data_IF_078025965022
#
_entry.id   IF_078025965022
#
_cell.length_a   1.000
_cell.length_b   1.000
_cell.length_c   1.000
_cell.angle_alpha   90.00
_cell.angle_beta   90.00
_cell.angle_gamma   90.00
#
_symmetry.space_group_name_H-M   'P 1'
#
loop_
_entity.id
_entity.type
_entity.pdbx_description
1 polymer ?
#
# COMPACT_ATOMS: atom_id res chain seq x y z
N UNK A 1 -35.37 50.54 3.21
CA UNK A 1 -34.39 49.78 2.34
C UNK A 1 -34.57 48.20 2.40
N UNK A 2 -35.18 48.03 0.82
CA UNK A 2 -35.24 46.18 1.09
C UNK A 2 -33.52 45.64 0.87
N UNK A 3 -33.42 44.94 1.64
CA UNK A 3 -31.77 44.05 0.94
C UNK A 3 -32.76 42.57 0.88
N UNK A 4 -31.91 41.96 0.11
CA UNK A 4 -32.58 41.08 -0.85
C UNK A 4 -31.78 39.83 0.23
N UNK A 5 -32.02 38.34 0.58
CA UNK A 5 -31.54 37.30 0.68
C UNK A 5 -30.66 36.63 -0.08
N UNK A 6 -29.49 36.16 0.44
CA UNK A 6 -28.65 34.99 -0.08
C UNK A 6 -28.26 34.26 0.72
N UNK A 7 -29.37 33.23 0.48
CA UNK A 7 -29.16 31.77 0.33
C UNK A 7 -27.95 30.89 0.30
N UNK A 8 -26.78 30.86 1.34
CA UNK A 8 -25.75 29.74 1.00
C UNK A 8 -26.06 28.34 0.93
N UNK A 9 -26.24 27.91 -0.25
CA UNK A 9 -26.07 26.62 -0.74
C UNK A 9 -24.26 26.12 -0.29
N UNK A 10 -24.05 25.38 0.61
CA UNK A 10 -23.21 24.39 0.75
C UNK A 10 -23.64 22.95 -0.03
N UNK A 11 -22.28 22.94 -0.92
CA UNK A 11 -22.45 22.14 -1.79
C UNK A 11 -21.78 21.15 -1.19
N UNK A 12 -22.42 19.84 -0.94
CA UNK A 12 -21.73 18.43 -0.41
C UNK A 12 -20.87 17.73 -1.23
N UNK A 13 -19.45 17.99 -0.85
CA UNK A 13 -18.39 17.51 -1.59
C UNK A 13 -18.83 15.75 -1.73
N UNK A 14 -19.24 14.85 -2.55
CA UNK A 14 -19.19 13.75 -3.01
C UNK A 14 -18.25 12.79 -2.94
N UNK A 15 -18.01 12.41 -2.15
CA UNK A 15 -16.89 11.60 -1.83
C UNK A 15 -16.88 10.46 -3.00
N UNK A 16 -16.06 10.72 -4.49
CA UNK A 16 -15.71 10.08 -5.03
C UNK A 16 -15.37 8.80 -4.76
N UNK A 17 -16.35 7.29 -5.26
CA UNK A 17 -15.54 5.99 -4.96
C UNK A 17 -14.82 6.03 -5.56
N UNK A 18 -13.44 6.75 -5.82
CA UNK A 18 -12.58 6.14 -6.29
C UNK A 18 -11.78 4.87 -6.05
N UNK A 19 -11.98 3.90 -6.81
CA UNK A 19 -11.23 2.61 -6.31
C UNK A 19 -10.09 2.39 -5.75
N UNK A 20 -9.85 1.77 -4.49
CA UNK A 20 -8.64 1.84 -4.28
C UNK A 20 -7.66 0.60 -4.62
N UNK A 21 -6.20 0.85 -4.99
CA UNK A 21 -5.53 -0.29 -4.37
C UNK A 21 -5.42 -0.70 -3.04
N UNK A 22 -4.98 -2.15 -3.02
CA UNK A 22 -5.37 -3.21 -2.35
C UNK A 22 -3.78 -3.90 -2.13
N UNK A 23 -3.01 -3.02 -0.82
CA UNK A 23 -2.12 -4.02 -0.68
C UNK A 23 -1.64 -4.57 0.57
N UNK A 24 -1.33 -5.99 0.94
CA UNK A 24 -0.42 -6.25 1.91
C UNK A 24 1.08 -6.76 1.92
N UNK A 25 1.00 -6.23 3.01
CA UNK A 25 3.10 -6.24 2.85
C UNK A 25 3.72 -7.51 4.09
N UNK A 26 4.18 -7.94 3.95
CA UNK A 26 4.73 -9.32 4.87
C UNK A 26 6.19 -8.84 5.23
N UNK A 27 6.27 -9.23 6.72
CA UNK A 27 7.61 -9.15 7.32
C UNK A 27 8.44 -10.61 7.19
N UNK A 28 8.05 -11.70 7.46
CA UNK A 28 8.54 -12.92 7.85
C UNK A 28 7.81 -14.14 6.95
N UNK A 29 7.15 -13.85 5.64
CA UNK A 29 6.85 -14.79 5.27
C UNK A 29 7.01 -14.76 3.41
N UNK A 30 7.50 -15.62 3.13
CA UNK A 30 8.06 -15.17 1.30
C UNK A 30 6.75 -15.80 0.34
N UNK A 31 6.07 -16.28 0.72
CA UNK A 31 5.14 -16.84 -0.07
C UNK A 31 3.64 -16.27 0.35
N UNK A 32 3.51 -15.10 0.65
CA UNK A 32 2.47 -14.49 0.88
C UNK A 32 1.10 -15.23 1.78
N UNK A 33 1.62 -16.04 2.72
CA UNK A 33 0.47 -17.16 3.34
C UNK A 33 0.92 -17.18 5.01
N UNK A 34 0.13 -16.31 5.57
CA UNK A 34 0.74 -15.56 6.96
C UNK A 34 0.46 -17.06 7.97
N UNK A 35 1.39 -17.60 8.88
CA UNK A 35 1.16 -18.13 9.84
C UNK A 35 1.02 -17.62 11.29
N UNK A 36 0.92 -18.10 12.45
CA UNK A 36 0.30 -17.64 13.48
C UNK A 36 1.63 -16.95 14.19
N UNK A 37 2.77 -17.00 13.91
CA UNK A 37 4.38 -15.73 13.86
C UNK A 37 3.82 -14.67 12.76
N UNK A 38 2.77 -14.12 11.71
CA UNK A 38 3.54 -13.89 10.84
C UNK A 38 2.80 -12.28 11.44
N UNK A 39 3.35 -10.84 10.82
CA UNK A 39 3.54 -9.82 11.09
C UNK A 39 3.10 -9.32 9.63
N UNK A 40 2.07 -8.28 9.30
CA UNK A 40 1.58 -8.07 8.08
C UNK A 40 1.38 -6.74 7.92
N UNK A 41 1.18 -6.13 6.87
CA UNK A 41 0.37 -4.48 7.01
C UNK A 41 0.04 -4.36 5.81
N UNK A 42 -1.69 -4.44 6.30
CA UNK A 42 -2.34 -3.84 4.88
C UNK A 42 -2.46 -2.56 5.13
N UNK A 43 -2.19 -1.91 3.14
CA UNK A 43 -1.99 -0.57 2.71
C UNK A 43 -3.14 -0.38 1.56
N UNK A 44 -3.76 1.08 1.72
CA UNK A 44 -5.24 1.24 0.48
C UNK A 44 -4.77 2.19 0.41
N UNK A 45 -5.05 2.85 -1.12
CA UNK A 45 -4.64 4.00 -1.38
C UNK A 45 -5.36 4.35 -2.47
N UNK A 46 -5.75 5.35 -3.19
CA UNK A 46 -6.85 5.79 -4.15
C UNK A 46 -5.45 6.67 -5.51
N UNK A 47 -4.37 6.72 -5.01
CA UNK A 47 -3.39 7.27 -5.65
C UNK A 47 -2.05 6.51 -6.10
N UNK A 48 -1.87 6.90 -7.33
CA UNK A 48 -0.22 5.85 -8.16
C UNK A 48 0.86 6.97 -7.38
N UNK A 49 0.62 7.47 -6.39
CA UNK A 49 2.51 7.85 -6.39
C UNK A 49 3.00 7.13 -5.77
N UNK A 50 4.44 7.51 -5.62
CA UNK A 50 5.67 6.34 -5.30
C UNK A 50 5.54 6.78 -3.50
N UNK A 51 5.57 5.39 -2.41
CA UNK A 51 5.52 5.48 -1.32
C UNK A 51 6.82 4.93 -0.62
N UNK A 52 7.52 5.10 0.19
CA UNK A 52 8.68 4.76 0.83
C UNK A 52 8.56 4.28 2.36
N UNK A 53 8.82 2.82 2.34
CA UNK A 53 8.31 2.25 4.14
C UNK A 53 9.77 3.15 4.81
N UNK A 54 8.69 3.21 5.92
CA UNK A 54 9.64 4.45 7.06
C UNK A 54 9.16 5.63 7.14
N UNK A 55 8.76 6.09 5.42
CA UNK A 55 8.31 7.38 5.47
C UNK A 55 6.67 7.85 5.81
N UNK A 56 6.54 8.78 5.73
CA UNK A 56 4.65 9.22 5.93
C UNK A 56 4.75 8.83 4.61
N UNK A 57 3.03 8.43 4.46
CA UNK A 57 2.05 8.10 3.52
C UNK A 57 0.73 8.49 3.30
N UNK A 58 0.84 9.74 2.94
CA UNK A 58 -0.22 10.96 3.12
C UNK A 58 -1.57 9.96 2.08
N UNK A 59 -2.72 10.08 2.57
CA UNK A 59 -3.83 9.10 1.54
C UNK A 59 -3.38 7.73 1.52
N UNK A 60 -3.26 7.29 2.31
CA UNK A 60 -2.63 5.76 2.46
C UNK A 60 -3.09 5.54 3.92
N UNK A 61 -4.41 4.60 3.75
CA UNK A 61 -4.80 3.89 4.89
C UNK A 61 -3.70 2.71 5.05
N UNK A 62 -3.78 2.48 6.49
CA UNK A 62 -2.82 1.78 7.32
C UNK A 62 -3.39 1.11 8.08
N UNK A 63 -3.22 -0.43 8.30
CA UNK A 63 -3.27 -1.42 9.42
C UNK A 63 -2.13 -2.98 9.24
N UNK A 64 -1.84 -2.69 10.74
CA UNK A 64 -1.18 -3.63 11.07
C UNK A 64 -1.04 -4.41 11.56
N UNK A 65 -0.65 -5.99 11.18
CA UNK A 65 -1.57 -6.88 12.15
C UNK A 65 -0.50 -7.74 12.78
N UNK A 66 -0.62 -8.05 14.06
CA UNK A 66 0.83 -9.11 14.30
C UNK A 66 -0.42 -10.75 14.57
N UNK A 67 0.85 -11.37 15.31
CA UNK A 67 0.58 -13.07 15.55
C UNK A 67 -0.72 -13.60 14.25
N UNK A 68 -0.24 -13.39 13.24
CA UNK A 68 -0.90 -13.94 11.99
C UNK A 68 -2.48 -13.27 12.03
N UNK A 69 -2.68 -12.24 12.36
CA UNK A 69 -3.83 -11.22 12.05
C UNK A 69 -4.83 -11.24 13.55
N UNK A 70 -4.45 -12.02 14.66
CA UNK A 70 -5.50 -11.90 15.58
C UNK A 70 -5.25 -10.62 16.51
N UNK A 71 -4.32 -9.55 16.03
CA UNK A 71 -4.06 -8.24 16.67
C UNK A 71 -3.77 -7.37 15.53
N UNK A 72 -4.53 -6.09 15.70
CA UNK A 72 -4.44 -4.87 14.68
C UNK A 72 -4.03 -3.89 16.10
N UNK A 73 -2.39 -3.78 15.25
CA UNK A 73 -1.89 -2.56 15.70
C UNK A 73 -1.86 -1.05 15.08
N UNK A 74 -2.77 -0.51 14.38
CA UNK A 74 -2.76 0.88 14.06
C UNK A 74 -2.09 0.62 12.77
N UNK A 75 -0.67 1.39 12.22
CA UNK A 75 -0.01 1.62 11.49
C UNK A 75 1.54 1.72 11.87
N UNK A 76 2.23 0.63 11.56
CA UNK A 76 4.00 0.75 11.85
C UNK A 76 4.80 1.52 10.61
N UNK A 77 5.09 2.55 10.89
CA UNK A 77 6.06 3.33 9.81
C UNK A 77 7.24 2.64 9.25
N UNK A 78 7.73 2.03 10.11
CA UNK A 78 9.20 1.21 9.84
C UNK A 78 9.11 -0.35 10.19
N UNK A 79 7.56 -0.21 8.67
CA UNK A 79 7.48 -1.57 8.55
C UNK A 79 8.80 -2.53 7.35
N UNK A 80 8.86 -3.50 7.85
CA UNK A 80 9.58 -4.09 6.83
C UNK A 80 9.46 -5.47 6.46
N UNK A 81 9.09 -5.30 4.88
CA UNK A 81 8.59 -6.04 4.31
C UNK A 81 9.44 -6.94 3.20
N UNK A 82 9.19 -8.17 3.09
CA UNK A 82 10.23 -9.37 2.52
C UNK A 82 9.16 -9.89 1.33
N UNK A 83 7.33 -9.90 1.73
CA UNK A 83 7.00 -10.02 0.31
C UNK A 83 6.24 -9.08 0.45
N UNK A 84 5.30 -9.17 -0.22
CA UNK A 84 4.01 -8.20 -0.93
C UNK A 84 2.87 -9.04 -1.82
N UNK A 85 2.07 -8.60 -1.03
CA UNK A 85 0.55 -9.24 -2.69
C UNK A 85 -0.36 -8.07 -2.43
N UNK A 86 -0.07 -8.44 -4.33
CA UNK A 86 -1.32 -7.25 -5.12
C UNK A 86 -2.39 -7.66 -5.21
N UNK A 87 -3.29 -7.42 -4.27
CA UNK A 87 -4.88 -7.92 -4.64
C UNK A 87 -5.50 -7.47 -5.87
N UNK A 88 -6.79 -8.24 -5.70
CA UNK A 88 -7.92 -7.58 -6.92
C UNK A 88 -7.78 -6.05 -7.62
N UNK A 89 -7.81 -6.08 -9.00
CA UNK A 89 -7.83 -4.15 -9.03
C UNK A 89 -6.67 -3.47 -9.13
N UNK A 90 -5.47 -3.99 -8.69
CA UNK A 90 -4.19 -3.51 -7.81
C UNK A 90 -3.38 -3.85 -9.19
N UNK A 91 -2.66 -3.17 -9.79
CA UNK A 91 -1.07 -3.36 -10.21
C UNK A 91 0.08 -2.51 -9.70
N UNK A 92 1.10 -3.37 -9.09
CA UNK A 92 1.68 -2.53 -8.74
C UNK A 92 3.27 -3.02 -9.08
N UNK A 93 3.61 -1.59 -8.50
CA UNK A 93 5.98 -1.94 -8.79
C UNK A 93 6.22 -1.63 -8.08
N UNK A 94 7.13 -2.42 -7.76
CA UNK A 94 8.26 -2.80 -6.72
C UNK A 94 9.33 -2.21 -6.28
N UNK A 95 10.04 -1.58 -6.39
CA UNK A 95 11.95 -1.16 -5.67
C UNK A 95 12.36 -1.91 -4.71
N UNK A 96 13.60 -2.08 -5.31
CA UNK A 96 14.58 -2.38 -4.24
C UNK A 96 15.45 -1.03 -3.37
N UNK A 97 14.73 0.31 -4.12
CA UNK A 97 15.71 1.29 -3.89
C UNK A 97 14.25 2.57 -3.00
N UNK A 98 14.54 3.35 -2.24
CA UNK A 98 13.71 4.06 -2.05
C UNK A 98 13.07 5.42 -3.45
N UNK A 99 12.16 5.83 -2.64
CA UNK A 99 11.15 7.10 -3.82
C UNK A 99 11.18 6.21 -5.25
N UNK A 100 11.11 5.29 -5.29
CA UNK A 100 10.70 4.55 -6.60
C UNK A 100 11.88 4.29 -7.62
N UNK A 101 13.23 4.70 -7.24
CA UNK A 101 14.25 4.80 -8.14
C UNK A 101 14.88 2.84 -8.88
N UNK A 102 15.22 3.48 -9.26
CA UNK A 102 15.73 1.96 -10.67
C UNK A 102 14.67 1.34 -11.04
N UNK A 103 15.14 -0.01 -11.42
CA UNK A 103 14.14 -0.72 -12.37
C UNK A 103 13.02 -1.40 -11.19
N UNK A 104 11.99 -1.54 -11.30
CA UNK A 104 10.84 -2.59 -10.80
C UNK A 104 10.58 -3.61 -11.29
N UNK A 105 9.75 -4.36 -10.56
CA UNK A 105 9.30 -5.58 -10.47
C UNK A 105 8.08 -5.31 -10.46
N UNK A 106 7.28 -5.69 -11.51
CA UNK A 106 5.83 -4.88 -11.90
C UNK A 106 4.69 -6.70 -11.78
N UNK A 107 4.36 -6.42 -11.13
CA UNK A 107 2.82 -7.28 -10.67
C UNK A 107 1.70 -7.14 -10.61
N UNK A 108 0.86 -7.55 -11.14
CA UNK A 108 -0.89 -7.33 -11.60
C UNK A 108 -1.56 -8.07 -10.37
N UNK A 109 -2.94 -7.92 -10.50
CA UNK A 109 -3.66 -8.23 -9.05
C UNK A 109 -3.84 -10.01 -9.06
N UNK A 110 -3.67 -10.23 -7.80
CA UNK A 110 -3.98 -11.90 -7.41
C UNK A 110 -2.73 -12.13 -7.33
N UNK A 111 -1.99 -12.02 -7.30
CA UNK A 111 -0.17 -12.03 -7.02
C UNK A 111 0.57 -11.52 -6.02
N UNK A 112 1.35 -12.80 -5.50
CA UNK A 112 2.40 -12.27 -4.25
C UNK A 112 3.99 -12.35 -4.86
N UNK A 113 4.17 -11.68 -4.39
CA UNK A 113 5.96 -11.17 -4.86
C UNK A 113 7.14 -11.27 -3.60
N UNK A 114 8.02 -11.79 -3.68
CA UNK A 114 8.93 -11.82 -2.31
C UNK A 114 10.24 -11.04 -3.13
N UNK A 115 11.27 -10.74 -2.00
CA UNK A 115 12.15 -9.77 -1.83
C UNK A 115 13.20 -10.20 -3.15
N UNK A 116 13.42 -11.69 -3.10
CA UNK A 116 14.64 -12.63 -4.45
C UNK A 116 13.85 -11.88 -5.36
N UNK A 117 12.73 -11.41 -5.89
CA UNK A 117 12.45 -11.15 -7.39
C UNK A 117 12.59 -9.87 -7.67
N UNK A 118 13.18 -8.82 -6.68
CA UNK A 118 13.48 -7.79 -6.91
C UNK A 118 14.61 -7.57 -8.05
N UNK A 119 14.76 -6.98 -9.00
CA UNK A 119 15.65 -6.88 -9.98
C UNK A 119 16.79 -6.48 -9.84
N UNK A 120 16.90 -5.48 -8.37
CA UNK A 120 18.42 -4.77 -8.02
C UNK A 120 18.79 -4.80 -7.14
N UNK A 121 18.64 -6.19 -6.61
CA UNK A 121 18.72 -7.08 -5.20
C UNK A 121 19.50 -8.18 -4.70
N UNK A 122 20.18 -8.12 -3.94
CA UNK A 122 20.89 -9.42 -3.16
C UNK A 122 19.61 -9.89 -2.39
N UNK A 123 19.48 -11.49 -2.32
CA UNK A 123 17.80 -12.07 -1.92
C UNK A 123 18.09 -12.06 -0.30
N UNK A 124 18.48 -10.73 0.28
CA UNK A 124 18.31 -10.94 1.31
C UNK A 124 17.85 -9.45 1.65
N UNK A 125 17.89 -8.18 0.43
CA UNK A 125 17.46 -7.41 0.62
C UNK A 125 16.07 -7.46 0.70
N UNK A 126 15.38 -5.81 0.75
CA UNK A 126 13.40 -5.32 1.66
C UNK A 126 13.48 -4.54 0.42
N UNK A 127 11.61 -4.90 0.82
CA UNK A 127 10.81 -3.48 -0.50
C UNK A 127 11.25 -2.29 0.22
N UNK A 128 11.82 -1.16 -0.25
CA UNK A 128 12.15 -0.16 -0.20
C UNK A 128 10.79 0.95 -0.48
N UNK A 129 10.68 0.70 -1.60
CA UNK A 129 9.08 1.49 -1.73
C UNK A 129 8.26 0.73 -3.28
N UNK A 130 7.30 1.17 -3.35
CA UNK A 130 6.30 0.65 -3.95
C UNK A 130 5.53 1.76 -5.13
N UNK A 131 4.74 1.68 -5.89
CA UNK A 131 4.06 2.39 -6.86
C UNK A 131 2.78 1.25 -7.01
N UNK A 132 1.51 1.84 -6.82
CA UNK A 132 0.17 0.95 -7.14
C UNK A 132 -0.80 1.72 -7.67
N UNK A 133 -1.25 1.10 -8.80
CA UNK A 133 -2.94 1.78 -8.87
C UNK A 133 -3.93 1.34 -9.18
N UNK A 134 -5.13 1.04 -9.13
CA UNK A 134 -6.30 0.80 -9.53
C UNK A 134 -6.42 0.38 -10.76
N UNK A 135 -6.76 -0.78 -11.71
CA UNK A 135 -7.03 -1.42 -13.02
C UNK A 135 -8.10 -1.66 -13.33
N UNK A 136 -9.25 -0.79 -12.57
CA UNK A 136 -10.74 -0.88 -12.82
C UNK A 136 -11.13 0.57 -13.05
#
# INVERSE_FOLDING_TARGET
>A
MRFSIATSIAVLATVSNVSAWHLTAYSNVENCDPNGETEYQILEGNQGNCYTFGWSMPGVSCGHYVNGGASNKGCKGLFTAIAMYAHENTECFFYARDDCDGNPTIRGSNTCINNRELLETSATDRFRSFKCANTE
#
